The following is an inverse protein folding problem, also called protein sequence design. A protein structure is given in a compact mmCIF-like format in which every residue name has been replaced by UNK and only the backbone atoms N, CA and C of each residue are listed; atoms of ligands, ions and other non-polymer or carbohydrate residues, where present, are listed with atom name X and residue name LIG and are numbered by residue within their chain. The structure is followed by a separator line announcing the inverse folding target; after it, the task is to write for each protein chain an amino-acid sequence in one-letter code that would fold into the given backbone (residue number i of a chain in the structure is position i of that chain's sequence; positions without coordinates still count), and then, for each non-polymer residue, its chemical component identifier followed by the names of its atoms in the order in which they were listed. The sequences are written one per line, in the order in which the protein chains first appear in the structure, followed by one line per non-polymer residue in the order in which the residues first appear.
data_IF_377393046250
#
_entry.id   IF_377393046250
#
_cell.length_a   1.000
_cell.length_b   1.000
_cell.length_c   1.000
_cell.angle_alpha   90.00
_cell.angle_beta   90.00
_cell.angle_gamma   90.00
#
_symmetry.space_group_name_H-M   'P 1'
#
loop_
_entity.id
_entity.type
_entity.pdbx_description
1 polymer ?
#
# COMPACT_ATOMS: atom_id res chain seq x y z
N UNK A 1 -14.52 13.04 -14.59
CA UNK A 1 -15.48 11.64 -14.44
C UNK A 1 -14.85 10.45 -13.99
N UNK A 2 -15.59 9.66 -13.21
CA UNK A 2 -15.36 8.41 -12.64
C UNK A 2 -14.86 7.28 -13.84
N UNK A 3 -14.97 6.42 -13.67
CA UNK A 3 -14.59 5.55 -14.75
C UNK A 3 -15.66 4.53 -14.59
N UNK A 4 -16.37 4.24 -15.88
CA UNK A 4 -17.58 3.43 -16.39
C UNK A 4 -16.55 2.03 -15.97
N UNK A 5 -17.38 1.53 -14.69
CA UNK A 5 -16.40 -0.03 -13.99
C UNK A 5 -17.67 -1.38 -14.55
N UNK A 6 -16.47 -2.38 -15.20
CA UNK A 6 -16.86 -3.37 -15.66
C UNK A 6 -17.88 -4.23 -14.58
N UNK A 7 -18.80 -4.76 -15.58
CA UNK A 7 -19.77 -5.69 -14.24
C UNK A 7 -19.01 -7.06 -13.56
N UNK A 8 -18.07 -7.55 -13.35
CA UNK A 8 -17.22 -7.81 -12.57
C UNK A 8 -16.56 -6.86 -11.72
N UNK A 9 -16.54 -5.83 -11.88
CA UNK A 9 -15.76 -4.73 -10.90
C UNK A 9 -17.04 -4.61 -9.94
N UNK A 10 -18.64 -3.68 -10.69
CA UNK A 10 -19.45 -3.85 -9.67
C UNK A 10 -20.12 -5.08 -8.90
N UNK A 11 -20.21 -6.26 -9.79
CA UNK A 11 -20.47 -7.03 -8.49
C UNK A 11 -19.46 -7.44 -7.36
N UNK A 12 -18.12 -7.23 -7.34
CA UNK A 12 -17.47 -7.20 -6.25
C UNK A 12 -17.67 -6.26 -5.10
N UNK A 13 -17.80 -5.14 -5.85
CA UNK A 13 -18.08 -3.90 -5.09
C UNK A 13 -19.23 -4.19 -4.25
N UNK A 14 -20.45 -4.50 -4.97
CA UNK A 14 -21.86 -4.98 -4.31
C UNK A 14 -21.54 -6.65 -3.34
N UNK A 15 -20.85 -7.32 -3.88
CA UNK A 15 -20.29 -8.31 -2.74
C UNK A 15 -19.81 -7.46 -1.50
N UNK A 16 -18.78 -7.03 -1.51
CA UNK A 16 -18.14 -6.67 -0.24
C UNK A 16 -18.98 -5.50 0.59
N UNK A 17 -19.52 -4.79 -0.35
CA UNK A 17 -21.15 -3.79 0.16
C UNK A 17 -22.29 -4.67 0.87
N UNK A 18 -22.29 -5.81 0.32
CA UNK A 18 -23.31 -7.04 1.06
C UNK A 18 -22.93 -7.52 2.24
N UNK A 19 -21.62 -7.78 2.42
CA UNK A 19 -20.86 -8.76 3.39
C UNK A 19 -21.49 -7.83 4.90
N UNK A 20 -21.12 -6.55 5.30
CA UNK A 20 -21.04 -6.06 5.98
C UNK A 20 -22.39 -5.66 7.04
N UNK A 21 -23.52 -5.83 5.80
CA UNK A 21 -25.17 -5.98 6.52
C UNK A 21 -25.48 -7.24 7.35
N UNK A 22 -24.02 -8.28 7.31
CA UNK A 22 -24.48 -8.92 8.63
C UNK A 22 -23.37 -9.05 9.79
N UNK A 23 -22.35 -8.23 9.50
CA UNK A 23 -21.30 -7.73 10.38
C UNK A 23 -21.83 -6.39 10.95
N UNK A 24 -23.00 -6.13 10.73
CA UNK A 24 -23.43 -4.01 10.83
C UNK A 24 -23.53 -4.37 12.73
N UNK A 25 -24.26 -4.84 12.94
CA UNK A 25 -24.52 -4.98 14.67
C UNK A 25 -23.48 -5.68 15.39
N UNK A 26 -22.51 -6.12 15.18
CA UNK A 26 -21.01 -6.44 15.87
C UNK A 26 -20.28 -4.99 15.57
N UNK A 27 -20.50 -4.44 14.18
CA UNK A 27 -19.57 -3.54 14.05
C UNK A 27 -19.96 -2.91 14.95
N UNK A 28 -21.20 -2.12 14.94
CA UNK A 28 -21.64 -0.70 15.76
C UNK A 28 -21.58 -1.27 17.48
N UNK A 29 -21.52 -2.83 17.49
CA UNK A 29 -21.45 -2.86 19.11
C UNK A 29 -19.86 -2.68 19.72
N UNK A 30 -19.08 -2.95 18.52
CA UNK A 30 -17.57 -2.64 19.08
C UNK A 30 -17.21 -1.55 18.94
N UNK A 31 -17.88 -0.91 17.81
CA UNK A 31 -17.48 1.15 18.00
C UNK A 31 -18.06 1.54 19.17
N UNK A 32 -19.10 1.47 19.94
CA UNK A 32 -19.76 1.72 20.56
C UNK A 32 -19.14 1.77 22.66
N UNK A 33 -18.57 -0.08 22.33
CA UNK A 33 -17.94 -0.52 23.04
C UNK A 33 -16.23 0.26 23.57
N UNK A 34 -15.53 0.72 22.41
CA UNK A 34 -14.36 1.02 22.50
C UNK A 34 -14.40 2.47 22.74
N UNK A 35 -15.93 3.40 22.19
CA UNK A 35 -15.82 4.64 22.72
C UNK A 35 -15.78 4.75 24.42
N UNK A 36 -17.03 4.13 24.57
CA UNK A 36 -17.19 4.20 25.96
C UNK A 36 -16.01 3.94 26.74
N UNK A 37 -15.18 2.97 26.99
CA UNK A 37 -14.18 2.30 27.65
C UNK A 37 -13.05 3.22 27.20
N UNK A 38 -12.94 4.32 26.69
CA UNK A 38 -11.99 5.44 26.11
C UNK A 38 -12.55 6.46 26.07
N UNK A 39 -13.52 6.58 27.36
CA UNK A 39 -14.01 7.84 27.65
C UNK A 39 -14.56 8.82 26.53
N UNK A 40 -14.98 8.20 25.87
CA UNK A 40 -15.46 9.21 24.21
C UNK A 40 -16.98 8.48 24.02
N UNK A 41 -17.57 10.02 23.92
CA UNK A 41 -19.55 9.68 24.54
C UNK A 41 -19.93 9.25 23.37
N UNK A 42 -20.38 7.68 23.45
CA UNK A 42 -20.47 6.99 22.63
C UNK A 42 -22.17 7.30 21.81
N UNK A 43 -21.85 8.89 21.08
CA UNK A 43 -23.44 9.05 20.65
C UNK A 43 -22.85 8.75 19.20
N UNK A 44 -24.74 8.64 18.25
CA UNK A 44 -24.57 8.31 17.03
C UNK A 44 -23.92 9.65 16.42
N UNK A 45 -23.65 10.73 17.31
CA UNK A 45 -23.18 11.84 16.75
C UNK A 45 -21.26 11.87 16.49
N UNK A 46 -20.62 11.22 17.21
CA UNK A 46 -19.38 10.91 17.60
C UNK A 46 -19.22 9.90 15.89
N UNK A 47 -19.84 9.21 15.98
CA UNK A 47 -19.55 7.90 14.58
C UNK A 47 -19.87 8.91 13.74
N UNK A 48 -20.83 9.50 13.38
CA UNK A 48 -21.58 9.88 12.18
C UNK A 48 -20.35 10.47 11.96
N UNK A 49 -19.84 11.68 12.70
CA UNK A 49 -18.18 12.85 12.89
C UNK A 49 -17.03 12.21 12.07
N UNK A 50 -16.80 10.97 12.71
CA UNK A 50 -15.62 10.56 12.38
C UNK A 50 -15.78 9.65 10.88
N UNK A 51 -16.74 9.22 10.55
CA UNK A 51 -17.00 8.57 9.25
C UNK A 51 -16.74 10.17 8.12
N UNK A 52 -17.61 10.89 8.48
CA UNK A 52 -17.53 12.03 7.94
C UNK A 52 -16.54 12.99 7.33
N UNK A 53 -15.67 12.58 8.83
CA UNK A 53 -13.96 13.26 8.53
C UNK A 53 -13.19 12.11 7.95
N UNK A 54 -13.30 11.26 7.33
CA UNK A 54 -12.64 10.02 7.06
C UNK A 54 -13.00 9.87 5.18
N UNK A 55 -14.42 10.45 5.49
CA UNK A 55 -14.92 10.02 3.67
C UNK A 55 -14.66 11.36 2.98
N UNK A 56 -14.24 12.65 4.05
CA UNK A 56 -13.69 13.90 3.34
C UNK A 56 -12.50 14.40 3.00
N UNK A 57 -11.51 13.70 4.05
CA UNK A 57 -9.64 13.68 4.46
C UNK A 57 -9.15 12.79 3.79
N UNK A 58 -9.30 11.32 4.02
CA UNK A 58 -8.75 9.88 3.92
C UNK A 58 -8.13 10.03 1.99
N UNK A 59 -7.40 9.02 2.24
CA UNK A 59 -6.57 9.21 0.32
C UNK A 59 -5.88 7.72 0.75
N UNK A 60 -6.16 7.32 -0.75
CA UNK A 60 -5.33 6.26 -0.98
C UNK A 60 -4.17 6.18 -1.55
N UNK A 61 -2.92 5.56 -1.21
CA UNK A 61 -2.04 5.51 -1.60
C UNK A 61 -1.27 4.02 -2.55
N UNK A 62 -1.52 3.95 -3.63
CA UNK A 62 -1.26 3.02 -4.05
C UNK A 62 0.73 2.56 -4.28
N UNK A 63 1.73 2.20 -3.18
CA UNK A 63 2.93 2.00 -3.01
C UNK A 63 3.49 1.34 -3.95
N UNK A 64 5.03 1.70 -4.46
CA UNK A 64 5.66 1.09 -5.68
C UNK A 64 7.28 1.71 -5.34
N UNK A 65 8.30 0.01 -6.03
CA UNK A 65 9.24 0.78 -6.13
C UNK A 65 9.38 1.24 -7.54
N UNK A 66 10.12 2.34 -8.07
CA UNK A 66 10.28 3.26 -9.41
C UNK A 66 10.96 2.59 -10.03
N UNK A 67 11.91 1.62 -9.75
CA UNK A 67 13.03 1.31 -10.12
C UNK A 67 12.95 0.21 -10.61
N UNK A 68 11.83 -0.80 -9.85
CA UNK A 68 11.96 -1.97 -10.43
C UNK A 68 11.87 -2.59 -12.13
N UNK A 69 12.01 -3.64 -12.69
CA UNK A 69 12.13 -3.67 -14.15
C UNK A 69 10.72 -4.57 -14.18
N UNK A 70 9.92 -4.50 -15.19
CA UNK A 70 8.68 -4.69 -15.72
C UNK A 70 8.77 -5.90 -16.51
N UNK A 71 8.35 -6.89 -16.37
CA UNK A 71 8.18 -7.80 -17.30
C UNK A 71 9.37 -8.84 -17.18
N UNK A 72 10.15 -9.03 -18.40
CA UNK A 72 11.13 -10.38 -18.80
C UNK A 72 12.97 -9.44 -18.41
N UNK A 73 12.78 -8.73 -17.80
CA UNK A 73 14.14 -7.60 -16.99
C UNK A 73 14.89 -7.34 -17.66
N UNK A 74 14.36 -7.03 -18.92
CA UNK A 74 15.13 -6.23 -20.20
C UNK A 74 14.62 -4.83 -20.71
N UNK A 75 13.34 -4.57 -19.91
CA UNK A 75 12.15 -3.61 -20.09
C UNK A 75 12.38 -2.85 -19.25
N UNK A 76 11.72 -1.50 -19.73
CA UNK A 76 11.67 -0.43 -18.53
C UNK A 76 11.50 -0.46 -17.17
N UNK A 77 11.92 0.18 -16.39
CA UNK A 77 11.68 0.48 -15.22
C UNK A 77 9.78 0.37 -14.92
N UNK A 78 9.39 0.56 -13.68
CA UNK A 78 7.81 1.05 -13.22
C UNK A 78 7.90 2.45 -13.59
N UNK A 79 8.68 3.34 -13.23
CA UNK A 79 9.36 4.82 -13.57
C UNK A 79 8.74 5.08 -15.23
N UNK A 80 9.49 4.10 -15.94
CA UNK A 80 9.79 4.77 -17.17
C UNK A 80 8.43 4.28 -18.01
N UNK A 81 7.95 2.97 -17.86
CA UNK A 81 6.44 2.35 -17.56
C UNK A 81 5.08 3.56 -17.29
N UNK A 82 5.05 3.93 -16.28
CA UNK A 82 4.48 5.09 -15.63
C UNK A 82 4.16 5.99 -16.33
N UNK A 83 5.72 6.21 -16.49
CA UNK A 83 5.96 7.69 -17.51
C UNK A 83 5.19 7.59 -18.95
N UNK A 84 5.79 6.77 -19.83
CA UNK A 84 5.12 6.02 -21.59
C UNK A 84 3.61 6.14 -21.30
N UNK A 85 2.83 5.69 -20.52
CA UNK A 85 1.24 5.02 -21.08
C UNK A 85 0.39 6.15 -19.68
N UNK A 86 1.15 6.31 -18.43
CA UNK A 86 0.34 6.91 -17.34
C UNK A 86 -0.74 6.05 -17.11
N UNK A 87 -1.00 4.71 -16.94
CA UNK A 87 -1.56 3.64 -16.47
C UNK A 87 -0.62 2.79 -15.29
N UNK A 88 -1.39 2.50 -14.21
CA UNK A 88 -0.99 1.84 -13.26
C UNK A 88 -1.61 0.89 -13.16
N UNK A 89 -0.88 -0.41 -13.09
CA UNK A 89 -1.49 -1.36 -13.57
C UNK A 89 -1.47 -2.67 -12.22
N UNK A 90 -1.93 -3.72 -12.14
CA UNK A 90 -2.08 -4.86 -11.49
C UNK A 90 -1.03 -5.77 -11.28
N UNK A 91 -0.56 -6.71 -10.46
CA UNK A 91 0.40 -7.60 -10.73
C UNK A 91 0.01 -8.71 -11.78
N UNK A 92 -1.45 -8.94 -11.72
CA UNK A 92 -1.71 -9.73 -13.25
C UNK A 92 -0.80 -9.15 -14.67
N UNK A 93 -1.04 -7.84 -14.66
CA UNK A 93 -0.69 -7.30 -15.69
C UNK A 93 1.18 -7.39 -15.88
N UNK A 94 1.44 -6.79 -14.52
CA UNK A 94 3.05 -6.79 -14.44
C UNK A 94 4.40 -7.80 -14.10
N UNK A 95 3.51 -9.02 -13.40
CA UNK A 95 3.88 -9.73 -13.18
C UNK A 95 5.29 -9.19 -11.16
N UNK A 96 5.08 -8.20 -11.35
CA UNK A 96 5.99 -7.30 -10.08
C UNK A 96 5.15 -7.55 -8.54
N UNK A 97 5.45 -7.85 -7.76
CA UNK A 97 5.69 -8.04 -6.60
C UNK A 97 6.08 -7.54 -5.26
N UNK A 98 5.43 -6.50 -4.72
CA UNK A 98 6.40 -6.56 -3.18
C UNK A 98 5.46 -7.41 -2.09
N UNK A 99 4.42 -8.02 -2.36
CA UNK A 99 4.14 -9.17 -1.87
C UNK A 99 4.35 -10.48 -2.03
N UNK A 100 3.29 -11.39 -1.94
CA UNK A 100 3.25 -12.94 -2.83
C UNK A 100 3.48 -12.87 -4.08
N UNK A 101 4.11 -13.74 -5.04
CA UNK A 101 4.32 -13.91 -6.44
C UNK A 101 3.45 -15.19 -6.98
N UNK A 102 2.21 -14.98 -6.45
CA UNK A 102 0.93 -15.97 -6.43
C UNK A 102 -0.32 -15.67 -7.49
N UNK A 103 -0.23 -13.99 -8.18
CA UNK A 103 -0.84 -13.82 -9.22
C UNK A 103 -0.80 -14.18 -10.86
N UNK A 104 -1.88 -15.56 -10.79
CA UNK A 104 -2.23 -16.41 -11.88
C UNK A 104 -3.08 -17.10 -11.57
N UNK A 105 -4.19 -17.61 -12.74
CA UNK A 105 -5.27 -18.43 -12.53
C UNK A 105 -4.74 -19.77 -11.76
N UNK A 106 -5.58 -19.95 -10.93
CA UNK A 106 -5.41 -21.02 -9.72
C UNK A 106 -4.13 -21.10 -8.50
N UNK A 107 -3.55 -19.75 -8.51
CA UNK A 107 -2.57 -19.39 -7.58
C UNK A 107 -3.41 -18.82 -6.30
N UNK A 108 -2.66 -18.68 -5.27
CA UNK A 108 -2.93 -18.23 -4.05
C UNK A 108 -3.67 -16.96 -3.94
N UNK A 109 -3.17 -16.31 -4.47
CA UNK A 109 -3.92 -14.65 -4.83
C UNK A 109 -5.17 -15.08 -5.91
N UNK A 110 -5.33 -15.38 -6.60
CA UNK A 110 -6.52 -15.66 -7.13
C UNK A 110 -7.27 -16.61 -6.52
N UNK A 111 -7.33 -17.62 -6.04
CA UNK A 111 -7.95 -18.27 -5.03
C UNK A 111 -8.38 -17.04 -3.68
N UNK A 112 -7.37 -16.70 -3.39
CA UNK A 112 -8.63 -15.34 -1.94
C UNK A 112 -8.73 -14.37 -2.60
N UNK A 113 -8.98 -13.84 -3.66
CA UNK A 113 -9.68 -12.92 -4.70
C UNK A 113 -11.19 -13.18 -4.99
N UNK A 114 -10.96 -14.75 -4.83
CA UNK A 114 -12.52 -15.76 -5.24
C UNK A 114 -13.24 -15.41 -4.43
N UNK A 115 -12.69 -15.86 -3.08
CA UNK A 115 -13.09 -15.70 -1.13
C UNK A 115 -13.78 -14.12 -1.38
N UNK A 116 -12.60 -13.49 -1.46
CA UNK A 116 -12.92 -11.81 -0.94
C UNK A 116 -13.99 -11.72 -2.07
N UNK A 117 -14.12 -11.66 -3.02
CA UNK A 117 -15.30 -11.02 -4.30
C UNK A 117 -16.52 -11.96 -4.85
N UNK A 118 -16.45 -12.97 -3.34
CA UNK A 118 -17.73 -13.72 -3.98
C UNK A 118 -17.41 -14.90 -5.63
N UNK A 119 -16.08 -14.80 -5.86
CA UNK A 119 -15.92 -14.93 -7.48
C UNK A 119 -16.30 -14.02 -8.55
N UNK A 120 -16.84 -12.88 -8.36
CA UNK A 120 -17.00 -11.79 -9.25
C UNK A 120 -16.15 -11.80 -10.39
N UNK A 121 -14.98 -12.04 -9.77
CA UNK A 121 -13.80 -12.04 -11.14
C UNK A 121 -13.71 -13.11 -11.91
N UNK A 122 -14.24 -14.38 -11.25
CA UNK A 122 -14.27 -15.65 -12.23
C UNK A 122 -15.52 -16.33 -12.40
N UNK A 123 -16.52 -15.45 -12.83
CA UNK A 123 -17.77 -16.35 -13.80
C UNK A 123 -17.18 -16.59 -14.95
N UNK A 124 -17.82 -17.31 -15.60
CA UNK A 124 -17.76 -18.19 -16.92
C UNK A 124 -17.20 -17.28 -17.77
N UNK A 125 -16.10 -17.31 -18.98
CA UNK A 125 -16.02 -16.65 -20.18
C UNK A 125 -15.15 -15.47 -20.27
N UNK A 126 -14.39 -15.67 -18.60
CA UNK A 126 -13.67 -14.67 -18.48
C UNK A 126 -12.01 -14.24 -19.08
N UNK A 127 -11.43 -15.99 -19.15
CA UNK A 127 -10.19 -16.01 -19.59
C UNK A 127 -10.69 -15.59 -20.82
N UNK A 128 -10.46 -14.46 -21.30
CA UNK A 128 -10.66 -14.28 -23.06
C UNK A 128 -9.05 -14.89 -23.26
N UNK A 129 -8.24 -14.84 -24.67
CA UNK A 129 -7.42 -15.48 -25.26
C UNK A 129 -6.10 -14.49 -25.26
N UNK A 130 -6.53 -13.52 -25.13
CA UNK A 130 -5.70 -11.60 -25.41
C UNK A 130 -5.69 -11.24 -23.54
N UNK A 131 -5.79 -11.75 -22.72
CA UNK A 131 -5.61 -11.87 -21.28
C UNK A 131 -6.13 -10.41 -20.86
N UNK A 132 -7.33 -9.34 -21.31
CA UNK A 132 -7.99 -8.39 -20.94
C UNK A 132 -8.33 -8.27 -19.72
N UNK A 133 -8.75 -9.72 -18.73
CA UNK A 133 -9.35 -9.98 -17.55
C UNK A 133 -7.79 -9.24 -16.67
N UNK A 134 -6.52 -9.28 -17.04
CA UNK A 134 -5.98 -9.23 -16.15
C UNK A 134 -5.87 -8.23 -15.64
N UNK A 135 -6.21 -6.52 -16.63
CA UNK A 135 -6.87 -5.53 -16.17
C UNK A 135 -8.10 -4.97 -15.54
N UNK A 136 -8.65 -6.02 -15.43
CA UNK A 136 -10.36 -5.79 -14.94
C UNK A 136 -9.99 -6.44 -13.14
N UNK A 137 -8.46 -6.87 -12.98
CA UNK A 137 -8.10 -7.07 -11.81
C UNK A 137 -7.89 -6.13 -10.57
N UNK A 138 -8.30 -5.89 -9.51
CA UNK A 138 -8.38 -4.61 -8.53
C UNK A 138 -6.70 -4.27 -8.27
N UNK A 139 -6.37 -2.83 -8.35
CA UNK A 139 -5.24 -2.35 -7.91
C UNK A 139 -5.36 -2.34 -6.42
N UNK A 140 -4.15 -2.91 -5.74
CA UNK A 140 -3.85 -2.97 -4.19
C UNK A 140 -3.17 -1.71 -3.69
N UNK A 141 -3.75 -0.97 -2.77
CA UNK A 141 -2.75 -0.07 -2.18
C UNK A 141 -3.55 0.13 -0.48
N UNK A 142 -3.10 1.39 0.23
CA UNK A 142 -3.61 1.24 1.61
C UNK A 142 -3.91 2.66 1.41
N UNK A 143 -5.02 2.84 2.93
CA UNK A 143 -6.00 4.20 3.06
C UNK A 143 -5.40 4.73 4.23
N UNK A 144 -4.48 6.11 3.54
CA UNK A 144 -4.07 7.12 5.11
C UNK A 144 -5.42 8.20 5.51
N UNK A 145 -6.35 6.89 6.95
CA UNK A 145 -6.85 7.94 7.36
C UNK A 145 -6.31 9.20 8.52
N UNK A 146 -4.90 9.25 8.48
CA UNK A 146 -4.84 10.12 9.32
C UNK A 146 -3.90 11.12 8.89
N UNK A 147 -3.07 11.20 7.52
CA UNK A 147 -2.79 12.08 7.10
C UNK A 147 -1.11 12.42 7.07
N UNK A 148 -0.54 11.35 8.30
CA UNK A 148 1.11 11.17 9.07
C UNK A 148 1.66 10.77 8.69
N UNK A 149 1.64 9.81 7.77
CA UNK A 149 2.66 8.81 7.11
C UNK A 149 3.40 9.50 5.84
N UNK A 150 4.28 10.28 6.17
CA UNK A 150 5.10 10.94 4.82
C UNK A 150 6.07 10.06 4.07
N UNK A 151 5.81 8.84 4.24
CA UNK A 151 6.35 7.56 3.44
C UNK A 151 5.01 6.80 2.73
N UNK A 152 3.84 7.21 3.88
CA UNK A 152 2.18 6.56 2.84
C UNK A 152 1.99 5.46 3.87
N UNK A 153 0.88 5.13 3.73
CA UNK A 153 0.50 4.11 5.15
C UNK A 153 0.58 3.28 4.85
N UNK A 154 1.48 2.35 4.30
CA UNK A 154 2.17 0.54 3.46
C UNK A 154 3.36 1.14 3.18
N UNK A 155 4.16 1.39 3.04
CA UNK A 155 5.57 1.55 2.90
C UNK A 155 6.42 0.45 2.74
N UNK A 156 6.32 -0.75 3.23
CA UNK A 156 6.38 -2.35 2.94
C UNK A 156 6.05 -2.50 1.74
N UNK A 157 5.40 -2.21 0.88
CA UNK A 157 5.03 -2.31 -0.25
C UNK A 157 6.08 -1.12 -1.56
N UNK A 158 6.65 -0.40 -1.13
CA UNK A 158 7.33 0.67 -2.06
C UNK A 158 7.71 1.69 -1.06
N UNK A 159 8.67 2.19 -1.91
CA UNK A 159 9.50 3.61 -1.82
C UNK A 159 9.01 4.67 -1.80
N UNK A 160 7.81 4.99 -3.38
CA UNK A 160 7.26 5.63 -3.29
C UNK A 160 5.75 5.22 -3.25
N UNK A 161 5.03 6.31 -3.30
CA UNK A 161 3.63 5.88 -3.52
C UNK A 161 2.41 7.10 -4.38
N UNK A 162 1.57 6.96 -5.65
CA UNK A 162 1.06 7.57 -6.19
C UNK A 162 -0.34 7.45 -4.94
N UNK A 163 -0.44 9.62 -4.69
CA UNK A 163 -1.34 9.15 -3.73
C UNK A 163 -2.70 9.51 -4.69
N UNK A 164 -3.97 8.76 -4.47
CA UNK A 164 -4.71 9.02 -5.57
C UNK A 164 -6.20 10.34 -4.98
N UNK A 165 -6.94 10.83 -5.64
CA UNK A 165 -7.83 11.79 -5.93
C UNK A 165 -8.93 11.10 -4.90
N UNK A 166 -9.84 11.66 -4.24
CA UNK A 166 -10.86 11.45 -3.17
C UNK A 166 -11.64 10.72 -4.02
N UNK A 167 -12.16 11.08 -5.11
CA UNK A 167 -12.94 10.43 -5.91
C UNK A 167 -12.81 8.47 -6.67
N UNK A 168 -11.10 8.19 -6.18
CA UNK A 168 -11.18 7.33 -6.22
C UNK A 168 -12.16 6.22 -5.36
N UNK A 169 -12.25 7.20 -4.11
CA UNK A 169 -12.70 6.00 -2.47
C UNK A 169 -14.15 5.55 -3.51
N UNK A 170 -14.72 5.95 -3.94
CA UNK A 170 -16.22 5.49 -4.83
C UNK A 170 -16.21 4.23 -5.29
N UNK A 171 -15.25 3.65 -5.58
CA UNK A 171 -14.74 2.48 -6.28
C UNK A 171 -14.01 2.02 -5.40
N UNK A 172 -13.65 1.90 -4.41
CA UNK A 172 -12.77 0.72 -3.54
C UNK A 172 -13.86 0.17 -2.08
N UNK A 173 -13.23 -0.74 -2.29
CA UNK A 173 -13.22 -1.99 -1.01
C UNK A 173 -12.22 -1.89 0.26
N UNK A 174 -12.71 -2.48 1.22
CA UNK A 174 -11.32 -1.57 2.17
C UNK A 174 -11.26 -2.72 3.07
N UNK A 175 -10.50 -3.48 3.35
CA UNK A 175 -10.10 -4.53 4.74
C UNK A 175 -9.23 -4.27 5.71
N UNK A 176 -9.18 -4.28 7.04
CA UNK A 176 -8.79 -3.64 8.42
C UNK A 176 -7.52 -5.40 8.13
N UNK A 177 -6.44 -4.59 7.74
CA UNK A 177 -5.43 -6.00 7.52
C UNK A 177 -5.19 -6.33 6.17
N UNK A 178 -4.42 -7.04 5.83
CA UNK A 178 -4.36 -7.42 4.53
C UNK A 178 -5.32 -8.51 3.96
N UNK A 179 -5.98 -8.63 3.30
CA UNK A 179 -6.94 -9.54 2.27
C UNK A 179 -6.87 -10.68 2.37
N UNK A 180 -5.42 -11.15 2.20
CA UNK A 180 -4.78 -12.47 2.07
C UNK A 180 -5.81 -13.81 3.71
N UNK A 181 -5.59 -12.74 4.58
CA UNK A 181 -6.07 -13.42 5.79
C UNK A 181 -7.57 -12.82 6.13
N UNK A 182 -8.33 -13.07 4.97
CA UNK A 182 -9.54 -13.25 5.23
C UNK A 182 -10.12 -12.24 6.51
N UNK A 183 -10.03 -11.03 6.95
CA UNK A 183 -9.93 -10.02 7.74
C UNK A 183 -11.85 -10.25 7.92
N UNK A 184 -12.17 -10.31 9.23
CA UNK A 184 -13.50 -10.17 9.62
C UNK A 184 -13.98 -8.53 9.26
N UNK A 185 -13.42 -7.39 9.38
CA UNK A 185 -13.19 -6.21 9.00
C UNK A 185 -12.87 -5.82 7.95
N UNK A 186 -14.16 -5.28 6.95
CA UNK A 186 -14.43 -5.02 5.62
C UNK A 186 -15.10 -4.28 5.39
N UNK A 187 -15.48 -3.38 4.00
CA UNK A 187 -16.38 -2.86 3.72
C UNK A 187 -15.98 -2.05 2.75
N UNK A 188 -16.85 -0.84 2.25
CA UNK A 188 -17.23 -0.19 1.31
C UNK A 188 -17.32 1.32 1.79
N UNK A 189 -16.75 2.46 1.34
CA UNK A 189 -16.77 3.85 2.04
C UNK A 189 -18.40 4.09 2.67
N UNK A 190 -19.36 3.79 1.34
CA UNK A 190 -20.45 3.79 2.01
C UNK A 190 -20.84 3.18 3.49
N UNK A 191 -20.13 1.95 3.43
CA UNK A 191 -19.85 0.48 4.90
C UNK A 191 -18.79 0.55 5.52
N UNK A 192 -18.21 1.76 5.82
CA UNK A 192 -17.07 1.83 6.85
C UNK A 192 -17.15 1.18 8.05
N UNK A 193 -18.24 1.11 8.63
CA UNK A 193 -18.16 0.81 10.14
C UNK A 193 -17.40 -0.14 10.37
N UNK A 194 -17.59 -1.08 9.81
CA UNK A 194 -16.29 -2.71 10.09
C UNK A 194 -14.90 -2.40 10.08
N UNK A 195 -14.56 -1.55 9.14
CA UNK A 195 -13.06 -0.39 9.26
C UNK A 195 -12.63 0.04 10.35
N UNK A 196 -13.77 0.66 10.64
CA UNK A 196 -13.52 1.69 11.82
C UNK A 196 -13.55 1.18 12.94
N UNK A 197 -14.26 0.13 13.30
CA UNK A 197 -14.62 -1.21 14.20
C UNK A 197 -13.23 -1.77 14.38
N UNK A 198 -12.02 -2.22 13.26
CA UNK A 198 -10.85 -2.90 13.02
C UNK A 198 -9.94 -1.75 13.44
N UNK A 199 -10.17 -0.57 13.44
CA UNK A 199 -9.02 0.66 13.82
C UNK A 199 -8.77 1.09 15.30
N UNK A 200 -10.49 0.95 15.81
CA UNK A 200 -10.56 1.13 17.04
C UNK A 200 -10.43 0.24 18.10
N UNK A 201 -10.64 -1.37 17.76
CA UNK A 201 -10.45 -2.26 18.30
C UNK A 201 -9.21 -2.83 18.52
N UNK A 202 -8.11 -2.06 17.03
CA UNK A 202 -6.82 -2.29 17.38
C UNK A 202 -6.13 -1.62 18.20
N UNK A 203 -6.00 -0.54 17.98
CA UNK A 203 -6.17 0.94 19.11
C UNK A 203 -6.47 0.48 20.52
N UNK A 204 -7.44 0.05 20.69
CA UNK A 204 -7.75 -0.24 21.68
C UNK A 204 -6.79 -1.65 22.22
N UNK A 205 -6.60 -2.89 21.81
CA UNK A 205 -6.16 -3.72 22.15
C UNK A 205 -4.44 -3.85 21.80
N UNK A 206 -3.82 -3.32 21.26
CA UNK A 206 -2.34 -2.73 21.23
C UNK A 206 -1.87 -1.16 21.40
N UNK A 207 -2.90 -0.41 21.60
CA UNK A 207 -2.31 0.99 22.34
C UNK A 207 -1.73 1.78 20.89
N UNK A 208 -2.01 1.15 20.05
CA UNK A 208 -0.95 1.73 18.52
C UNK A 208 -2.03 0.95 17.39
N UNK A 209 -2.33 2.15 16.55
CA UNK A 209 -2.72 1.44 14.84
C UNK A 209 -2.42 2.20 13.97
N UNK A 210 -2.60 1.18 12.33
CA UNK A 210 -2.51 2.24 11.16
C UNK A 210 -0.58 2.49 11.27
N UNK A 211 -0.39 1.65 11.89
CA UNK A 211 1.48 1.63 11.97
C UNK A 211 1.91 2.67 12.58
N UNK A 212 1.24 4.16 13.18
CA UNK A 212 1.33 4.87 13.88
C UNK A 212 2.63 4.71 15.01
N UNK A 213 4.11 5.06 15.11
CA UNK A 213 4.84 5.18 16.01
C UNK A 213 3.88 6.17 17.14
N UNK A 214 4.40 5.05 18.44
CA UNK A 214 4.10 5.50 19.85
C UNK A 214 2.93 5.02 20.02
N UNK A 215 2.74 5.70 21.21
CA UNK A 215 0.82 5.52 21.71
C UNK A 215 0.25 5.77 21.10
N UNK A 216 -0.99 5.12 20.86
CA UNK A 216 -2.32 5.67 19.82
C UNK A 216 -3.26 4.84 20.41
N UNK A 217 -3.98 5.23 21.56
CA UNK A 217 -5.23 4.55 21.89
C UNK A 217 -6.70 5.47 21.79
N UNK A 218 -7.53 4.64 21.76
CA UNK A 218 -8.48 5.44 20.84
C UNK A 218 -9.54 6.35 20.94
N UNK A 219 -8.87 7.27 22.07
CA UNK A 219 -8.99 8.47 22.41
C UNK A 219 -8.39 9.78 21.52
N UNK A 220 -7.29 9.36 21.79
CA UNK A 220 -6.49 9.43 20.75
C UNK A 220 -6.44 9.60 19.12
N UNK A 221 -7.11 8.07 18.52
CA UNK A 221 -7.25 7.87 17.64
C UNK A 221 -8.70 8.87 16.80
N UNK A 222 -9.45 8.95 17.87
CA UNK A 222 -10.77 9.53 17.69
C UNK A 222 -10.03 11.21 17.56
N UNK A 223 -9.49 11.46 18.13
CA UNK A 223 -8.74 12.98 18.44
C UNK A 223 -8.52 13.80 16.97
N UNK A 224 -7.56 12.19 16.36
CA UNK A 224 -6.89 12.66 15.16
C UNK A 224 -7.23 12.43 13.99
N UNK A 225 -8.63 11.74 13.95
CA UNK A 225 -9.33 11.69 12.66
C UNK A 225 -10.43 13.14 12.88
N UNK A 226 -11.45 13.68 14.19
CA UNK A 226 -12.00 14.31 14.24
C UNK A 226 -11.19 15.83 13.99
N UNK A 227 -9.83 15.99 13.92
CA UNK A 227 -8.87 17.00 13.92
C UNK A 227 -8.59 17.21 12.27
N UNK A 228 -8.44 16.19 11.56
CA UNK A 228 -8.06 15.91 10.49
C UNK A 228 -9.48 16.80 9.79
N UNK A 229 -10.72 16.06 9.52
CA UNK A 229 -11.58 16.29 9.16
C UNK A 229 -12.22 18.16 9.10
N UNK A 230 -11.43 18.58 10.31
CA UNK A 230 -11.69 20.41 10.41
C UNK A 230 -10.72 20.85 10.43
N UNK A 231 -9.71 20.24 9.38
CA UNK A 231 -8.29 20.88 8.64
C UNK A 231 -7.44 21.13 8.83
N UNK A 232 -7.09 20.13 10.42
CA UNK A 232 -5.65 20.05 10.82
C UNK A 232 -4.99 19.55 10.06
N UNK A 233 -3.62 20.11 9.80
CA UNK A 233 -2.77 19.37 9.13
C UNK A 233 -1.55 18.66 10.52
N UNK A 234 -1.57 17.76 10.83
CA UNK A 234 -0.24 17.02 11.65
C UNK A 234 1.16 17.50 11.00
N UNK A 235 1.64 16.62 11.91
CA UNK A 235 3.39 16.45 11.24
C UNK A 235 3.33 15.39 10.82
N UNK A 236 3.88 15.65 9.74
CA UNK A 236 4.41 14.13 8.57
C UNK A 236 5.34 13.33 9.04
N UNK A 237 5.43 11.92 9.43
CA UNK A 237 6.43 11.33 10.18
C UNK A 237 6.18 10.12 9.38
N UNK A 238 7.88 9.49 9.19
CA UNK A 238 8.12 8.75 9.06
C UNK A 238 7.24 7.21 10.18
N UNK A 239 6.31 6.01 9.46
CA UNK A 239 5.94 5.68 10.30
C UNK A 239 6.62 4.17 10.05
N UNK A 240 7.50 3.64 9.86
CA UNK A 240 8.19 2.25 9.70
C UNK A 240 6.88 1.24 9.75
N UNK A 241 5.90 1.46 9.40
CA UNK A 241 4.79 0.32 9.27
C UNK A 241 5.31 -0.60 8.78
N UNK A 242 4.86 -2.06 8.68
CA UNK A 242 4.89 -3.17 7.91
C UNK A 242 3.70 -3.78 7.79
N UNK A 243 2.72 -4.02 9.06
CA UNK A 243 2.24 -5.00 9.14
C UNK A 243 0.26 -4.30 9.28
N UNK A 244 0.31 -2.81 10.00
CA UNK A 244 -0.89 -2.50 10.48
C UNK A 244 -1.29 -1.39 9.68
N UNK A 245 -2.68 -1.65 8.46
CA UNK A 245 -2.70 -0.43 7.57
C UNK A 245 -4.47 -1.17 6.87
N UNK A 246 -5.16 -0.23 6.68
CA UNK A 246 -6.16 -0.31 6.19
C UNK A 246 -5.88 -0.62 4.35
N UNK A 247 -6.13 -2.10 4.29
CA UNK A 247 -5.65 -2.22 2.52
C UNK A 247 -6.78 -1.73 2.33
N UNK A 248 -6.71 -1.35 0.57
CA UNK A 248 -7.52 -0.97 -0.24
C UNK A 248 -7.30 -1.47 -1.46
N UNK A 249 -8.77 -2.11 -2.21
CA UNK A 249 -8.67 -2.70 -3.13
C UNK A 249 -9.43 -1.47 -4.21
N UNK A 250 -8.67 -1.03 -5.26
CA UNK A 250 -9.21 -0.19 -6.17
C UNK A 250 -9.67 -0.97 -7.70
N UNK A 251 -11.18 -0.82 -7.79
CA UNK A 251 -11.66 -1.35 -8.98
C UNK A 251 -11.89 -0.27 -10.14
N UNK A 252 -11.72 -0.68 -11.46
CA UNK A 252 -11.57 -0.03 -12.49
C UNK A 252 -10.11 0.10 -13.02
N UNK A 253 -9.98 0.70 -13.74
CA UNK A 253 -8.47 1.65 -13.97
C UNK A 253 -8.24 2.40 -13.53
N UNK A 254 -6.35 2.38 -13.12
CA UNK A 254 -6.11 3.64 -12.57
C UNK A 254 -5.34 4.87 -13.48
N UNK A 255 -5.85 6.17 -13.78
CA UNK A 255 -5.20 6.75 -14.56
C UNK A 255 -4.36 7.73 -14.40
N UNK A 256 -2.78 8.21 -14.63
CA UNK A 256 -2.39 9.05 -13.68
C UNK A 256 -2.89 10.44 -13.77
N UNK A 257 -3.40 10.71 -15.02
CA UNK A 257 -3.68 12.36 -15.34
C UNK A 257 -5.19 12.26 -14.49
N UNK A 258 -5.85 11.46 -14.25
CA UNK A 258 -7.43 11.70 -14.11
C UNK A 258 -7.30 11.06 -12.14
N UNK A 259 -7.06 9.88 -11.90
CA UNK A 259 -6.68 9.49 -10.84
C UNK A 259 -5.72 10.06 -9.61
N UNK A 260 -4.30 10.48 -10.40
CA UNK A 260 -3.65 11.18 -9.16
C UNK A 260 -3.23 12.28 -8.55
N UNK A 261 -3.79 12.39 -7.28
CA UNK A 261 -3.46 13.93 -6.87
C UNK A 261 -1.93 14.11 -6.53
N UNK A 262 -0.84 13.38 -6.25
CA UNK A 262 0.35 13.79 -6.18
C UNK A 262 1.17 12.20 -6.13
N UNK A 263 2.37 12.60 -6.57
CA UNK A 263 3.37 11.43 -6.34
C UNK A 263 4.55 11.68 -4.93
N UNK A 264 4.78 10.69 -4.39
CA UNK A 264 5.27 10.91 -3.05
C UNK A 264 6.78 9.93 -3.74
N UNK A 265 7.95 10.30 -3.28
CA UNK A 265 9.10 10.18 -3.34
C UNK A 265 10.42 9.97 -2.74
N UNK A 266 10.71 8.78 -2.49
CA UNK A 266 11.99 8.66 -1.63
C UNK A 266 13.28 9.16 -1.90
N UNK A 267 13.90 10.00 -1.44
CA UNK A 267 15.04 10.89 -1.72
C UNK A 267 16.22 10.28 -2.44
N UNK A 268 16.40 9.25 -1.74
CA UNK A 268 17.55 8.32 -2.62
C UNK A 268 17.87 8.58 -4.08
N UNK A 269 16.48 8.33 -4.75
CA UNK A 269 16.26 8.46 -6.21
C UNK A 269 16.80 9.92 -6.56
N UNK A 270 16.42 10.77 -5.98
CA UNK A 270 17.16 12.55 -6.70
C UNK A 270 18.40 12.61 -7.30
N UNK A 271 18.81 13.05 -8.38
CA UNK A 271 19.67 13.55 -9.12
C UNK A 271 20.58 11.99 -10.05
N UNK A 272 19.24 11.01 -9.68
CA UNK A 272 19.27 9.39 -10.66
C UNK A 272 18.77 9.63 -11.73
N UNK A 273 18.96 8.58 -12.77
CA UNK A 273 18.00 8.86 -13.92
C UNK A 273 16.55 8.31 -13.82
N UNK A 274 16.15 7.24 -12.79
CA UNK A 274 14.80 7.28 -11.97
C UNK A 274 14.24 8.53 -11.45
N UNK A 275 14.89 8.83 -11.00
CA UNK A 275 14.61 10.06 -10.17
C UNK A 275 13.71 11.62 -11.05
N UNK A 276 15.00 11.46 -12.32
CA UNK A 276 14.42 12.91 -13.67
C UNK A 276 13.02 11.95 -14.36
N UNK A 277 12.89 10.19 -14.14
CA UNK A 277 11.88 9.91 -14.77
C UNK A 277 10.42 10.79 -14.26
N UNK A 278 10.75 10.61 -12.80
CA UNK A 278 9.71 10.65 -12.23
C UNK A 278 9.33 12.26 -11.67
N UNK A 279 11.05 12.93 -12.05
CA UNK A 279 9.84 14.59 -12.33
C UNK A 279 9.48 14.69 -13.55
N UNK A 280 9.45 13.66 -14.70
CA UNK A 280 8.95 13.95 -16.19
C UNK A 280 7.55 13.50 -15.60
N UNK A 281 7.24 12.25 -14.76
CA UNK A 281 6.31 11.86 -14.82
C UNK A 281 5.67 12.88 -14.13
N UNK A 282 5.44 13.58 -13.13
CA UNK A 282 4.84 14.54 -11.83
C UNK A 282 4.19 16.27 -13.41
N UNK A 283 5.35 16.27 -14.08
CA UNK A 283 5.28 17.51 -14.96
C UNK A 283 4.20 17.00 -15.92
N UNK A 284 4.37 15.64 -16.64
CA UNK A 284 4.13 15.58 -18.11
C UNK A 284 1.84 15.11 -17.42
N UNK A 285 1.98 14.64 -16.28
CA UNK A 285 0.35 14.26 -16.01
C UNK A 285 0.14 15.57 -15.18
N UNK A 286 0.96 16.78 -14.64
CA UNK A 286 -0.21 17.98 -14.01
C UNK A 286 -0.64 17.52 -12.43
N UNK A 287 0.45 16.55 -12.04
CA UNK A 287 0.69 16.33 -10.12
C UNK A 287 2.02 17.13 -9.42
N UNK A 288 1.79 17.50 -8.51
CA UNK A 288 3.20 17.69 -7.42
C UNK A 288 4.07 16.52 -7.25
N UNK A 289 5.10 16.97 -7.15
CA UNK A 289 6.34 15.27 -6.98
C UNK A 289 6.58 16.31 -5.17
N UNK A 290 6.41 15.27 -4.22
CA UNK A 290 6.91 15.01 -3.15
C UNK A 290 8.10 14.11 -2.43
N UNK A 291 9.21 14.65 -1.89
CA UNK A 291 10.03 13.91 -1.38
C UNK A 291 9.72 13.46 -0.06
N UNK A 292 9.85 12.44 0.35
CA UNK A 292 9.66 12.63 1.92
C UNK A 292 10.70 12.03 2.47
N UNK A 293 11.17 12.03 3.88
CA UNK A 293 12.16 11.87 4.41
C UNK A 293 13.54 10.81 4.67
N UNK A 294 12.63 10.17 3.42
CA UNK A 294 13.45 8.83 3.24
C UNK A 294 14.18 7.88 4.58
N UNK A 295 14.84 6.76 3.79
CA UNK A 295 15.39 5.79 4.89
C UNK A 295 17.02 5.68 4.41
N UNK A 296 18.00 5.59 5.41
CA UNK A 296 19.00 4.94 5.42
C UNK A 296 19.39 4.25 6.37
N UNK A 297 20.31 3.02 6.62
CA UNK A 297 21.04 2.08 7.52
C UNK A 297 22.15 1.83 7.21
N UNK A 298 22.81 2.01 8.18
CA UNK A 298 24.24 1.43 8.12
C UNK A 298 24.73 -0.40 7.81
N UNK A 299 25.02 -0.75 6.88
CA UNK A 299 25.44 -2.20 6.53
C UNK A 299 25.53 -2.82 7.84
N UNK A 300 26.39 -2.24 8.99
CA UNK A 300 27.03 -2.99 10.19
C UNK A 300 25.29 -3.04 11.17
N UNK A 301 24.80 -1.62 10.90
CA UNK A 301 23.29 -1.54 11.86
C UNK A 301 22.21 -2.58 11.81
N UNK A 302 22.29 -3.34 10.62
CA UNK A 302 21.43 -4.51 9.59
C UNK A 302 20.84 -5.50 11.37
N UNK A 303 20.06 -5.63 11.58
CA UNK A 303 19.78 -6.59 13.18
C UNK A 303 20.02 -7.82 12.05
N UNK A 304 20.86 -9.10 13.11
CA UNK A 304 20.58 -10.14 12.59
C UNK A 304 19.39 -11.32 13.05
N UNK A 305 18.83 -10.74 13.76
CA UNK A 305 17.54 -11.33 14.69
C UNK A 305 16.35 -10.95 13.69
N UNK A 306 16.22 -10.24 12.52
CA UNK A 306 15.03 -9.61 11.93
C UNK A 306 14.65 -9.40 10.33
N UNK A 307 13.87 -10.64 9.88
CA UNK A 307 14.32 -11.01 8.24
C UNK A 307 14.97 -11.87 8.14
N UNK A 308 15.30 -12.89 8.84
CA UNK A 308 16.66 -14.28 8.67
C UNK A 308 17.94 -14.16 8.55
N UNK A 309 18.41 -15.00 8.69
CA UNK A 309 20.02 -14.32 8.77
C UNK A 309 20.57 -14.33 7.78
N UNK A 310 20.36 -14.52 6.55
CA UNK A 310 21.01 -13.68 5.34
C UNK A 310 21.17 -12.30 4.93
N UNK A 311 20.22 -11.47 5.42
CA UNK A 311 20.08 -10.00 5.72
C UNK A 311 20.95 -9.29 5.66
N UNK A 312 21.97 -9.48 6.80
CA UNK A 312 22.83 -8.39 6.99
C UNK A 312 23.95 -8.91 6.09
N UNK A 313 24.20 -9.84 5.44
CA UNK A 313 25.48 -10.24 4.72
C UNK A 313 25.13 -9.40 3.49
N UNK A 314 23.51 -9.66 3.22
CA UNK A 314 23.23 -9.29 2.40
C UNK A 314 22.97 -7.23 2.16
N UNK A 315 23.25 -7.33 2.91
CA UNK A 315 23.39 -5.44 3.20
C UNK A 315 24.56 -4.76 3.55
N UNK A 316 25.57 -5.83 3.37
CA UNK A 316 27.25 -5.77 3.33
C UNK A 316 27.33 -5.54 1.67
N UNK A 317 27.07 -6.64 1.01
CA UNK A 317 26.57 -6.41 -0.77
C UNK A 317 26.83 -5.50 -1.47
N UNK A 318 25.16 -5.13 -0.64
CA UNK A 318 24.51 -3.62 -1.40
C UNK A 318 24.58 -2.19 -1.11
N UNK A 319 25.45 -2.24 -0.09
CA UNK A 319 25.28 -0.85 0.17
C UNK A 319 26.58 -0.37 0.02
N UNK A 320 26.56 1.36 -0.40
CA UNK A 320 27.36 2.09 -1.16
C UNK A 320 28.19 3.23 0.04
N UNK A 321 28.98 3.16 0.63
CA UNK A 321 29.70 3.89 1.56
C UNK A 321 29.62 3.37 2.68
N UNK A 322 28.60 1.74 2.94
CA UNK A 322 28.65 1.43 4.33
C UNK A 322 27.27 1.61 4.65
N UNK A 323 26.56 2.20 3.72
CA UNK A 323 25.02 2.49 4.35
C UNK A 323 24.19 2.06 3.17
N UNK A 324 22.78 1.88 3.47
CA UNK A 324 22.11 1.54 2.30
C UNK A 324 20.78 2.04 2.27
N UNK A 325 20.54 2.60 1.15
CA UNK A 325 19.42 3.59 0.53
C UNK A 325 18.10 2.52 -0.04
N UNK A 326 16.56 2.73 -0.35
CA UNK A 326 16.22 2.23 -1.18
C UNK A 326 16.83 2.33 -2.44
N UNK A 327 17.47 3.28 -3.31
CA UNK A 327 17.77 3.40 -4.23
C UNK A 327 19.23 1.67 -4.60
N UNK A 328 19.99 1.94 -3.62
CA UNK A 328 20.59 0.76 -3.25
C UNK A 328 20.10 -0.87 -3.63
N UNK A 329 18.96 -1.12 -2.60
CA UNK A 329 17.74 -2.03 -2.80
C UNK A 329 17.98 -1.83 -4.35
N UNK A 330 16.94 -0.71 -5.10
CA UNK A 330 16.66 -1.02 -6.47
C UNK A 330 17.91 -1.22 -7.54
N UNK A 331 19.41 -0.51 -7.49
CA UNK A 331 20.29 -0.74 -8.11
C UNK A 331 20.54 -2.45 -8.36
N UNK A 332 20.64 -3.02 -6.76
CA UNK A 332 20.79 -4.49 -6.98
C UNK A 332 19.62 -5.35 -7.46
N UNK A 333 18.14 -5.36 -7.65
CA UNK A 333 17.43 -5.91 -8.38
C UNK A 333 17.91 -5.83 -9.91
N UNK A 334 18.00 -4.40 -9.87
CA UNK A 334 17.97 -4.25 -12.06
C UNK A 334 19.28 -5.03 -11.57
N UNK A 335 20.45 -5.06 -11.47
CA UNK A 335 21.46 -6.01 -11.31
C UNK A 335 21.30 -7.09 -11.01
N UNK A 336 20.56 -8.13 -10.51
CA UNK A 336 20.31 -9.31 -10.37
C UNK A 336 19.33 -9.74 -11.51
N UNK A 337 18.55 -8.80 -11.85
CA UNK A 337 17.53 -8.94 -13.48
C UNK A 337 18.33 -9.02 -14.55
N UNK A 338 19.58 -8.04 -14.47
CA UNK A 338 20.60 -8.46 -15.95
C UNK A 338 21.36 -9.49 -15.82
N UNK A 339 22.18 -9.92 -14.44
CA UNK A 339 23.14 -10.69 -14.27
C UNK A 339 22.76 -11.44 -13.66
N UNK A 340 21.55 -12.82 -13.27
CA UNK A 340 21.48 -13.53 -12.20
C UNK A 340 22.64 -14.43 -12.07
N UNK A 341 23.74 -14.36 -12.53
CA UNK A 341 24.86 -15.54 -12.46
C UNK A 341 25.86 -14.59 -11.59
N UNK A 342 26.03 -13.26 -11.29
CA UNK A 342 26.37 -12.68 -10.15
C UNK A 342 26.32 -13.02 -8.80
N UNK A 343 25.05 -13.32 -8.84
CA UNK A 343 24.37 -13.58 -7.17
C UNK A 343 24.35 -15.02 -7.04
N UNK A 344 24.52 -16.01 -7.61
CA UNK A 344 24.42 -17.26 -7.97
C UNK A 344 24.74 -17.68 -6.45
N UNK A 345 25.67 -17.07 -5.96
CA UNK A 345 26.37 -17.84 -4.31
C UNK A 345 25.49 -17.83 -3.49
N UNK A 346 24.12 -17.01 -3.79
CA UNK A 346 23.28 -16.26 -2.86
C UNK A 346 22.02 -17.84 -3.14
N UNK A 347 21.78 -18.58 -3.71
CA UNK A 347 20.68 -19.15 -4.17
C UNK A 347 20.16 -19.14 -5.93
N UNK A 348 18.66 -19.39 -5.88
CA UNK A 348 18.15 -18.76 -7.17
C UNK A 348 17.54 -16.83 -7.14
N UNK A 349 17.46 -17.00 -8.30
CA UNK A 349 17.03 -15.36 -8.65
C UNK A 349 16.13 -14.67 -7.98
N UNK A 350 15.04 -15.95 -7.39
CA UNK A 350 14.00 -16.23 -6.49
C UNK A 350 14.19 -16.00 -5.57
N UNK A 351 14.86 -16.24 -4.63
CA UNK A 351 15.87 -16.87 -3.41
C UNK A 351 16.47 -15.24 -3.45
N UNK A 352 17.23 -14.62 -4.18
CA UNK A 352 17.72 -13.68 -3.67
C UNK A 352 16.49 -12.02 -3.86
N UNK A 353 15.58 -12.22 -4.80
CA UNK A 353 14.55 -11.47 -4.98
C UNK A 353 14.01 -10.88 -3.57
N UNK A 354 13.54 -12.66 -2.61
CA UNK A 354 12.81 -12.89 -1.75
C UNK A 354 13.68 -11.61 -0.51
N UNK A 355 15.10 -11.94 -0.35
CA UNK A 355 15.96 -11.21 0.56
C UNK A 355 16.12 -9.96 0.42
N UNK A 356 16.06 -9.40 -1.06
CA UNK A 356 16.09 -7.90 -1.36
C UNK A 356 14.69 -6.94 -0.57
N UNK A 357 13.54 -8.10 -1.22
CA UNK A 357 12.31 -7.33 -0.23
C UNK A 357 12.72 -7.51 1.50
N UNK A 358 13.01 -8.20 1.72
CA UNK A 358 13.48 -8.73 3.40
C UNK A 358 14.18 -7.44 3.84
N UNK A 359 15.55 -7.22 3.03
CA UNK A 359 16.40 -6.11 3.28
C UNK A 359 15.64 -4.57 3.35
N UNK A 360 14.51 -4.67 1.81
CA UNK A 360 13.95 -3.32 2.27
C UNK A 360 12.84 -2.88 3.40
N UNK A 361 12.48 -4.65 3.49
CA UNK A 361 11.21 -3.98 5.05
C UNK A 361 12.59 -3.89 6.63
N UNK A 362 13.93 -4.45 6.61
CA UNK A 362 14.20 -3.80 7.15
C UNK A 362 14.92 -2.68 7.13
N UNK A 363 15.15 -2.08 5.86
CA UNK A 363 15.39 -0.46 5.56
C UNK A 363 13.71 0.36 6.61
N UNK A 364 12.73 -0.23 6.02
CA UNK A 364 11.17 0.71 6.33
C UNK A 364 11.47 0.44 8.29
N UNK A 365 11.43 -0.78 8.73
CA UNK A 365 11.99 -0.57 10.12
C UNK A 365 12.63 -0.19 11.19
N UNK A 366 14.19 -0.37 10.59
CA UNK A 366 14.90 -0.14 11.54
C UNK A 366 15.97 1.31 10.56
N UNK A 367 15.61 1.74 9.53
CA UNK A 367 16.28 2.92 8.95
C UNK A 367 16.12 4.25 9.52
N UNK A 368 16.92 4.90 9.43
CA UNK A 368 17.02 6.23 10.22
C UNK A 368 16.51 7.73 9.44
N UNK A 369 16.22 8.86 9.06
CA UNK A 369 15.88 9.51 8.27
C UNK A 369 17.25 9.54 7.05
N UNK A 370 17.27 9.85 6.08
CA UNK A 370 18.01 10.14 4.96
C UNK A 370 18.23 11.75 4.94
N UNK A 371 19.24 11.97 5.41
CA UNK A 371 19.66 13.77 5.53
C UNK A 371 20.39 14.01 4.03
N UNK A 372 20.39 13.24 2.79
CA UNK A 372 20.96 13.40 1.98
C UNK A 372 20.04 14.04 0.44
#
# INVERSE_FOLDING_TARGET
MAPALHPSQTAAIAHIHSTPLTLRSQSLEMINHVLYMANCLPTSSTRTALLSAIRRTARVALHFHPDRPVGDFVSPTVASSLLADGIYRSQFETGISNGGHSARPGGARDEWERSLFGGAYHADGWEDEEGEWRGLRPKYGALDILGVASDGPAPRFGSCCLVLRREVLERCTFTFGGSQDEPKWRGTMEMFDGVLAGALEDAFMRETTMGVRGEMRPSGLVKAILARGEGGEGERVRTGNLDYYVEVQVHGEVRLERDVESLVADPSFRGSEVGEEMEKLAEKFGFPLWWHVGSVIGAEEVPSDFRGPTVPSLAQRVAKDGAVTAKDIGDAVRELARDPEAWKERGSQSHVMQELKWLWHVLVRYGKPFDG
#
